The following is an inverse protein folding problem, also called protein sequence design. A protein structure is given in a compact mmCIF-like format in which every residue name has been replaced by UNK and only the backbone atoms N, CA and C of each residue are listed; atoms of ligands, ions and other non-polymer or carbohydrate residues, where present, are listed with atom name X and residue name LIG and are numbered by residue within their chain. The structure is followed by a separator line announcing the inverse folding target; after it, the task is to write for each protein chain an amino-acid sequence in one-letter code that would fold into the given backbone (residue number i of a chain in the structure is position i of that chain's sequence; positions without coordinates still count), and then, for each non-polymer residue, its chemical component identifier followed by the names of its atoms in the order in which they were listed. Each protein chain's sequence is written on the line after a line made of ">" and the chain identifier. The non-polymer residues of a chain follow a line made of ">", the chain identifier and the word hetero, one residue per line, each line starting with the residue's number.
data_IF_912595788616
#
_entry.id   IF_912595788616
#
_cell.length_a   1.000
_cell.length_b   1.000
_cell.length_c   1.000
_cell.angle_alpha   90.00
_cell.angle_beta   90.00
_cell.angle_gamma   90.00
#
_symmetry.space_group_name_H-M   'P 1'
#
loop_
_entity.id
_entity.type
_entity.pdbx_description
1 polymer ?
#
# COMPACT_ATOMS: atom_id res chain seq x y z
N UNK A 1 -2.93 16.50 -39.17
CA UNK A 1 -3.60 15.41 -38.82
C UNK A 1 -3.26 14.08 -39.03
N UNK A 2 -2.34 13.47 -38.08
CA UNK A 2 -2.04 12.00 -38.33
C UNK A 2 -2.40 11.67 -36.93
N UNK A 3 -3.53 11.12 -37.14
CA UNK A 3 -4.23 10.01 -36.00
C UNK A 3 -3.16 9.11 -35.75
N UNK A 4 -2.11 8.98 -34.45
CA UNK A 4 -1.84 7.53 -34.23
C UNK A 4 -2.93 6.30 -33.47
N UNK A 5 -3.13 5.69 -34.40
CA UNK A 5 -4.16 4.40 -33.76
C UNK A 5 -3.40 3.40 -33.08
N UNK A 6 -3.02 3.93 -31.91
CA UNK A 6 -2.89 2.95 -30.51
C UNK A 6 -3.62 1.66 -30.87
N UNK A 7 -3.10 0.44 -31.22
CA UNK A 7 -3.78 -0.86 -30.82
C UNK A 7 -4.53 -1.27 -29.96
N UNK A 8 -5.40 -1.09 -29.50
CA UNK A 8 -5.65 -1.34 -27.81
C UNK A 8 -5.32 -3.23 -27.88
N UNK A 9 -5.21 -3.36 -26.53
CA UNK A 9 -5.32 -5.00 -26.13
C UNK A 9 -6.46 -5.41 -26.30
N UNK A 10 -6.92 -6.35 -26.58
CA UNK A 10 -7.93 -7.06 -26.69
C UNK A 10 -8.45 -7.02 -25.11
N UNK A 11 -9.59 -6.19 -24.72
CA UNK A 11 -10.37 -6.59 -23.43
C UNK A 11 -11.16 -8.10 -23.48
N UNK A 12 -10.43 -8.98 -22.28
CA UNK A 12 -11.20 -10.09 -21.96
C UNK A 12 -12.75 -9.33 -21.60
N UNK A 13 -13.62 -9.81 -22.27
CA UNK A 13 -14.49 -9.98 -21.99
C UNK A 13 -15.29 -11.63 -21.14
N UNK A 14 -15.22 -10.79 -19.44
CA UNK A 14 -15.56 -12.46 -19.08
C UNK A 14 -16.73 -12.83 -19.40
N UNK A 15 -17.07 -13.99 -20.49
CA UNK A 15 -17.97 -14.94 -20.15
C UNK A 15 -17.18 -15.98 -20.12
N UNK A 16 -17.64 -16.43 -18.42
CA UNK A 16 -17.01 -17.33 -17.66
C UNK A 16 -17.05 -18.72 -18.45
N UNK A 17 -16.47 -19.73 -19.49
CA UNK A 17 -16.13 -20.99 -19.64
C UNK A 17 -15.06 -20.94 -19.07
N UNK A 18 -15.02 -22.09 -17.42
CA UNK A 18 -13.75 -22.93 -16.95
C UNK A 18 -13.63 -23.45 -17.84
N UNK A 19 -12.25 -23.08 -18.68
CA UNK A 19 -11.45 -24.11 -19.29
C UNK A 19 -10.58 -24.64 -18.28
N UNK A 20 -10.63 -26.20 -18.20
CA UNK A 20 -9.87 -27.11 -17.35
C UNK A 20 -8.61 -26.70 -17.95
N UNK A 21 -7.47 -26.19 -16.97
CA UNK A 21 -6.71 -26.37 -17.25
C UNK A 21 -6.02 -27.58 -18.11
N UNK A 22 -5.43 -27.52 -19.10
CA UNK A 22 -4.52 -28.85 -19.39
C UNK A 22 -3.30 -28.82 -18.61
N UNK A 23 -2.66 -29.83 -17.89
CA UNK A 23 -1.33 -29.56 -17.01
C UNK A 23 -0.38 -29.63 -17.91
N UNK A 24 -0.17 -28.37 -18.34
CA UNK A 24 1.18 -27.80 -19.44
C UNK A 24 2.13 -28.99 -18.39
N UNK A 25 2.72 -30.30 -19.58
CA UNK A 25 3.70 -30.88 -19.29
C UNK A 25 5.28 -29.99 -19.31
N UNK A 26 5.79 -29.14 -18.51
CA UNK A 26 7.19 -29.05 -18.59
C UNK A 26 8.25 -29.93 -19.95
N UNK A 27 9.15 -28.97 -19.92
CA UNK A 27 10.41 -29.58 -21.05
C UNK A 27 11.44 -30.32 -20.18
N UNK A 28 12.17 -31.13 -20.16
CA UNK A 28 13.16 -31.29 -19.20
C UNK A 28 13.96 -30.15 -18.79
N UNK A 29 14.27 -29.30 -19.64
CA UNK A 29 14.93 -28.27 -19.40
C UNK A 29 14.09 -27.32 -18.05
N UNK A 30 13.13 -27.35 -18.91
CA UNK A 30 12.49 -26.05 -17.46
C UNK A 30 11.96 -27.22 -16.38
N UNK A 31 12.07 -28.60 -16.37
CA UNK A 31 12.26 -29.37 -15.03
C UNK A 31 13.82 -28.85 -13.82
N UNK A 32 14.48 -28.82 -14.96
CA UNK A 32 15.63 -28.75 -14.54
C UNK A 32 15.95 -27.09 -13.75
N UNK A 33 15.66 -26.40 -14.76
CA UNK A 33 15.89 -25.05 -14.19
C UNK A 33 14.50 -24.44 -12.71
N UNK A 34 13.87 -25.35 -12.83
CA UNK A 34 12.39 -25.47 -11.75
C UNK A 34 13.23 -25.95 -10.48
N UNK A 35 13.72 -27.06 -10.65
CA UNK A 35 14.56 -27.90 -9.51
C UNK A 35 15.89 -26.69 -9.15
N UNK A 36 16.70 -26.46 -9.86
CA UNK A 36 17.24 -25.13 -9.40
C UNK A 36 17.14 -23.88 -8.28
N UNK A 37 15.34 -23.24 -9.01
CA UNK A 37 15.08 -22.26 -8.08
C UNK A 37 14.73 -23.04 -7.02
N UNK A 38 13.85 -24.30 -7.09
CA UNK A 38 13.61 -25.20 -5.86
C UNK A 38 14.34 -25.08 -4.96
N UNK A 39 15.83 -25.30 -5.58
CA UNK A 39 16.99 -25.54 -4.48
C UNK A 39 17.43 -24.12 -3.93
N UNK A 40 17.16 -23.30 -4.36
CA UNK A 40 17.47 -21.70 -4.31
C UNK A 40 16.23 -21.48 -3.14
N UNK A 41 14.94 -21.83 -3.10
CA UNK A 41 14.18 -21.66 -2.05
C UNK A 41 14.35 -22.58 -1.14
N UNK A 42 14.50 -23.78 -0.96
CA UNK A 42 15.45 -24.35 -0.46
C UNK A 42 16.35 -24.18 0.63
N UNK A 43 17.53 -23.30 0.12
CA UNK A 43 18.53 -22.33 0.56
C UNK A 43 17.95 -21.28 1.21
N UNK A 44 16.90 -20.64 1.05
CA UNK A 44 16.60 -19.49 1.58
C UNK A 44 15.91 -20.52 2.83
N UNK A 45 15.04 -21.36 2.66
CA UNK A 45 14.33 -21.82 3.96
C UNK A 45 14.96 -22.56 4.74
N UNK A 46 16.02 -23.21 4.55
CA UNK A 46 17.69 -23.75 5.19
C UNK A 46 17.81 -22.71 5.89
N UNK A 47 18.21 -21.60 5.66
CA UNK A 47 18.69 -20.06 5.95
C UNK A 47 17.99 -19.75 7.06
N UNK A 48 16.77 -19.59 6.89
CA UNK A 48 15.84 -19.18 8.00
C UNK A 48 15.54 -20.87 9.04
N UNK A 49 15.77 -21.74 9.10
CA UNK A 49 15.52 -23.00 9.98
C UNK A 49 16.35 -22.70 11.53
N UNK A 50 17.90 -22.03 10.93
CA UNK A 50 18.44 -21.81 12.08
C UNK A 50 18.13 -21.37 13.24
N UNK A 51 18.67 -21.52 14.75
CA UNK A 51 18.46 -20.89 15.31
C UNK A 51 18.34 -18.94 15.84
N UNK A 52 18.92 -18.44 14.86
CA UNK A 52 18.77 -17.16 14.41
C UNK A 52 18.16 -16.43 13.35
N UNK A 53 17.00 -16.67 13.59
CA UNK A 53 16.09 -16.95 12.67
C UNK A 53 15.85 -14.62 12.28
N UNK A 54 15.70 -14.43 13.09
CA UNK A 54 15.36 -12.79 12.77
C UNK A 54 16.48 -12.14 12.37
N UNK A 55 17.82 -12.01 12.49
CA UNK A 55 18.73 -12.03 12.60
C UNK A 55 19.16 -11.98 10.81
N UNK A 56 18.98 -13.15 10.43
CA UNK A 56 19.39 -13.80 9.30
C UNK A 56 18.06 -13.22 8.34
N UNK A 57 17.20 -13.32 8.74
CA UNK A 57 15.80 -12.37 7.63
C UNK A 57 16.33 -11.10 6.89
N UNK A 58 16.78 -10.95 8.26
CA UNK A 58 17.03 -9.49 8.00
C UNK A 58 18.36 -8.98 7.38
N UNK A 59 19.44 -9.65 7.42
CA UNK A 59 20.53 -9.19 6.38
C UNK A 59 19.86 -10.36 5.25
N UNK A 60 19.34 -11.13 4.62
CA UNK A 60 18.71 -11.02 3.37
C UNK A 60 17.88 -10.04 3.19
N UNK A 61 17.28 -9.88 3.89
CA UNK A 61 16.18 -8.25 3.46
C UNK A 61 17.31 -7.57 3.03
N UNK A 62 18.41 -6.70 3.97
CA UNK A 62 18.90 -5.76 3.72
C UNK A 62 19.67 -5.93 2.37
N UNK A 63 20.00 -7.29 2.35
CA UNK A 63 21.07 -8.23 1.16
C UNK A 63 20.17 -7.58 -0.29
N UNK A 64 18.58 -8.34 -0.28
CA UNK A 64 17.87 -7.78 -1.47
C UNK A 64 17.66 -6.76 -1.69
N UNK A 65 17.53 -5.71 -0.86
CA UNK A 65 16.82 -3.84 -0.74
C UNK A 65 18.41 -3.68 -1.75
N UNK A 66 19.64 -3.87 -1.08
CA UNK A 66 20.50 -2.91 -1.80
C UNK A 66 21.36 -3.58 -3.42
N UNK A 67 20.89 -4.74 -3.45
CA UNK A 67 21.15 -5.65 -4.75
C UNK A 67 20.85 -4.15 -6.00
N UNK A 68 21.66 -4.69 -7.15
CA UNK A 68 21.30 -4.02 -8.14
C UNK A 68 20.06 -4.50 -8.71
N UNK A 69 19.12 -3.83 -9.26
CA UNK A 69 18.15 -4.30 -10.17
C UNK A 69 18.16 -4.84 -11.44
N UNK A 70 18.99 -5.03 -12.20
CA UNK A 70 19.81 -5.88 -13.23
C UNK A 70 19.83 -7.25 -12.66
N UNK A 71 20.29 -7.05 -11.48
CA UNK A 71 20.98 -8.56 -10.66
C UNK A 71 19.71 -9.44 -10.02
N UNK A 72 18.54 -7.96 -9.90
CA UNK A 72 17.38 -8.64 -8.90
C UNK A 72 16.35 -9.59 -10.01
N UNK A 73 16.37 -8.79 -11.32
CA UNK A 73 16.03 -9.39 -12.43
C UNK A 73 15.86 -10.75 -12.99
N UNK A 74 17.69 -11.10 -12.91
CA UNK A 74 17.86 -12.24 -13.17
C UNK A 74 18.23 -13.14 -11.94
N UNK A 75 17.76 -12.99 -10.74
CA UNK A 75 17.67 -13.61 -9.71
C UNK A 75 15.83 -14.38 -9.74
N UNK A 76 14.85 -12.80 -9.45
CA UNK A 76 13.38 -13.19 -9.49
C UNK A 76 12.75 -13.30 -10.98
N UNK A 77 13.31 -14.12 -11.84
CA UNK A 77 12.31 -14.39 -13.34
C UNK A 77 11.15 -14.92 -12.99
N UNK A 78 10.12 -15.11 -13.98
CA UNK A 78 9.01 -16.08 -14.13
C UNK A 78 8.90 -17.36 -13.26
N UNK A 79 10.65 -18.10 -13.22
CA UNK A 79 10.30 -19.05 -12.71
C UNK A 79 10.80 -19.47 -11.40
N UNK A 80 11.32 -18.17 -11.00
CA UNK A 80 11.62 -18.32 -9.46
C UNK A 80 10.17 -17.50 -8.58
N UNK A 81 9.31 -17.09 -9.39
CA UNK A 81 8.05 -16.65 -8.80
C UNK A 81 6.94 -18.20 -8.86
N UNK A 82 6.86 -18.55 -10.00
CA UNK A 82 6.43 -20.45 -10.03
C UNK A 82 7.03 -20.91 -8.41
N UNK A 83 8.01 -20.93 -8.63
CA UNK A 83 8.12 -21.83 -7.05
C UNK A 83 7.59 -21.06 -5.68
N UNK A 84 8.00 -19.88 -5.70
CA UNK A 84 7.90 -19.15 -4.75
C UNK A 84 5.84 -19.45 -4.50
N UNK A 85 5.40 -19.19 -5.75
CA UNK A 85 3.73 -19.56 -5.97
C UNK A 85 3.21 -20.91 -5.17
N UNK A 86 4.09 -22.34 -5.39
CA UNK A 86 3.92 -23.29 -4.85
C UNK A 86 4.42 -23.30 -3.47
N UNK A 87 5.11 -22.36 -2.74
CA UNK A 87 5.36 -22.47 -1.54
C UNK A 87 4.65 -21.49 -0.78
N UNK A 88 3.81 -20.89 -0.88
CA UNK A 88 2.92 -19.97 -0.20
C UNK A 88 1.69 -20.64 -0.65
N UNK A 89 0.55 -20.66 0.56
CA UNK A 89 -0.52 -21.57 0.79
C UNK A 89 -1.47 -20.71 1.59
N UNK A 90 -1.32 -20.01 3.11
CA UNK A 90 -2.34 -19.25 3.50
C UNK A 90 -1.31 -18.35 3.99
N UNK A 91 0.06 -18.08 4.16
CA UNK A 91 0.69 -17.09 5.00
C UNK A 91 0.84 -17.23 6.49
N UNK A 92 1.09 -18.84 7.31
CA UNK A 92 0.49 -18.69 8.30
C UNK A 92 2.23 -19.18 8.78
N UNK A 93 2.81 -19.76 8.34
CA UNK A 93 4.04 -20.19 8.67
C UNK A 93 5.03 -19.26 8.52
N UNK A 94 6.52 -19.20 9.38
CA UNK A 94 7.38 -18.03 8.91
C UNK A 94 7.96 -18.01 7.72
N UNK A 95 7.94 -19.30 7.08
CA UNK A 95 9.15 -19.24 5.53
C UNK A 95 7.98 -18.57 5.38
N UNK A 96 6.65 -19.00 4.88
CA UNK A 96 5.58 -18.32 3.86
C UNK A 96 5.92 -16.22 4.40
N UNK A 97 5.82 -16.21 5.30
CA UNK A 97 5.94 -14.56 5.52
C UNK A 97 6.86 -14.14 5.12
N UNK A 98 8.20 -14.68 5.58
CA UNK A 98 9.39 -14.32 4.47
C UNK A 98 9.34 -14.29 3.02
N UNK A 99 8.96 -15.50 2.86
CA UNK A 99 8.46 -15.64 1.07
C UNK A 99 7.70 -13.97 0.43
N UNK A 100 6.75 -13.80 1.31
CA UNK A 100 5.62 -12.48 1.02
C UNK A 100 6.84 -11.72 0.96
N UNK A 101 7.53 -11.25 2.61
CA UNK A 101 8.19 -10.04 2.50
C UNK A 101 9.41 -9.66 1.40
N UNK A 102 9.99 -10.77 0.76
CA UNK A 102 11.12 -11.05 0.14
C UNK A 102 10.29 -10.32 -1.35
N UNK A 103 8.82 -10.89 -1.60
CA UNK A 103 8.10 -10.37 -2.89
C UNK A 103 7.52 -8.98 -2.91
N UNK A 104 7.35 -8.46 -1.93
CA UNK A 104 7.22 -7.15 -1.46
C UNK A 104 8.22 -5.88 -1.89
N UNK A 105 9.71 -6.77 -1.27
CA UNK A 105 10.69 -5.85 -1.96
C UNK A 105 11.03 -5.58 -3.45
N UNK A 106 10.53 -6.71 -3.87
CA UNK A 106 11.27 -6.86 -5.22
C UNK A 106 10.30 -6.71 -6.15
N UNK A 107 9.25 -6.35 -5.58
CA UNK A 107 7.93 -5.33 -6.36
C UNK A 107 8.29 -3.75 -5.89
N UNK A 108 8.71 -3.50 -4.85
CA UNK A 108 8.88 -2.21 -4.30
C UNK A 108 10.01 -1.71 -5.25
N UNK A 109 10.82 -2.77 -5.56
CA UNK A 109 12.32 -2.29 -5.80
C UNK A 109 12.45 -2.29 -7.72
N UNK A 110 10.82 -3.05 -8.12
CA UNK A 110 10.58 -2.96 -9.86
C UNK A 110 9.69 -1.53 -10.27
N UNK A 111 9.74 -0.64 -9.25
CA UNK A 111 8.59 0.62 -8.96
C UNK A 111 9.68 1.52 -10.06
N UNK A 112 9.10 1.63 -11.36
CA UNK A 112 9.73 2.93 -11.87
C UNK A 112 8.75 4.40 -11.41
N UNK A 113 9.32 5.35 -11.42
CA UNK A 113 8.69 6.80 -10.81
C UNK A 113 7.33 7.00 -12.02
N UNK A 114 7.54 6.24 -13.55
CA UNK A 114 6.48 6.84 -14.20
C UNK A 114 5.95 5.49 -14.94
N UNK A 115 6.36 4.41 -14.85
CA UNK A 115 6.51 3.01 -15.64
C UNK A 115 5.66 2.14 -14.79
N UNK A 116 4.74 1.03 -15.58
CA UNK A 116 4.47 -0.39 -15.11
C UNK A 116 5.68 -1.29 -14.48
N UNK A 117 5.32 -1.78 -12.73
CA UNK A 117 6.31 -2.34 -12.34
C UNK A 117 7.36 -3.39 -13.20
N UNK A 118 8.87 -3.55 -13.43
CA UNK A 118 9.47 -4.15 -13.91
C UNK A 118 9.88 -5.79 -13.86
N UNK A 119 8.55 -6.20 -12.47
CA UNK A 119 8.69 -7.57 -12.58
C UNK A 119 7.02 -8.00 -12.90
N UNK A 120 6.25 -7.44 -13.17
CA UNK A 120 4.69 -7.13 -13.59
C UNK A 120 4.56 -8.37 -14.30
N UNK A 121 5.40 -8.46 -15.46
CA UNK A 121 4.80 -9.50 -16.37
C UNK A 121 5.49 -10.81 -16.20
N UNK A 122 6.81 -10.59 -15.12
CA UNK A 122 7.03 -12.27 -14.60
C UNK A 122 6.17 -12.99 -13.90
N UNK A 123 5.54 -11.79 -12.82
CA UNK A 123 4.71 -12.67 -11.63
C UNK A 123 3.09 -12.74 -11.72
N UNK A 124 2.73 -11.72 -13.34
CA UNK A 124 1.69 -12.35 -14.02
C UNK A 124 1.86 -13.76 -14.29
N UNK A 125 2.44 -13.89 -15.40
CA UNK A 125 3.11 -15.44 -16.02
C UNK A 125 2.59 -16.59 -15.28
N UNK A 126 3.67 -16.23 -13.77
CA UNK A 126 3.75 -17.24 -13.22
C UNK A 126 2.41 -17.78 -12.34
N UNK A 127 1.67 -16.98 -12.30
CA UNK A 127 -0.20 -16.84 -11.72
C UNK A 127 0.20 -16.39 -10.37
N UNK A 128 1.36 -16.19 -9.80
CA UNK A 128 1.53 -14.96 -8.53
C UNK A 128 0.49 -13.99 -8.11
N UNK A 129 0.57 -13.73 -8.76
CA UNK A 129 -0.88 -12.38 -8.77
C UNK A 129 -1.90 -12.87 -8.34
N UNK A 130 -2.48 -13.73 -8.91
CA UNK A 130 -4.40 -14.54 -9.21
C UNK A 130 -4.10 -15.03 -7.22
N UNK A 131 -2.77 -15.43 -7.28
CA UNK A 131 -2.73 -16.30 -5.27
C UNK A 131 -2.80 -15.61 -4.26
N UNK A 132 -1.96 -13.65 -4.82
CA UNK A 132 -1.77 -12.55 -4.04
C UNK A 132 -3.81 -12.61 -3.69
N UNK A 133 -4.23 -12.35 -4.74
CA UNK A 133 -5.64 -11.70 -4.67
C UNK A 133 -6.62 -12.71 -3.63
N UNK A 134 -6.16 -14.22 -4.57
CA UNK A 134 -6.85 -15.12 -3.48
C UNK A 134 -6.44 -15.05 -1.77
N UNK A 135 -5.30 -15.18 -1.53
CA UNK A 135 -4.68 -14.72 -0.42
C UNK A 135 -5.48 -13.39 0.66
N UNK A 136 -5.54 -12.66 -0.25
CA UNK A 136 -6.08 -11.30 0.49
C UNK A 136 -7.43 -11.60 0.67
N UNK A 137 -8.51 -12.24 -0.36
CA UNK A 137 -9.64 -12.54 -0.11
C UNK A 137 -9.78 -13.60 1.45
N UNK A 138 -9.18 -14.82 1.20
CA UNK A 138 -9.76 -16.00 2.14
C UNK A 138 -8.72 -15.14 3.38
N UNK A 139 -7.55 -14.51 3.76
CA UNK A 139 -6.74 -13.59 5.02
C UNK A 139 -8.00 -12.81 5.71
N UNK A 140 -8.69 -11.63 4.87
CA UNK A 140 -9.76 -10.99 5.01
C UNK A 140 -11.04 -11.37 5.55
N UNK A 141 -11.32 -12.34 4.66
CA UNK A 141 -12.87 -13.16 5.57
C UNK A 141 -12.22 -13.78 6.86
N UNK A 142 -11.27 -14.60 6.70
CA UNK A 142 -10.98 -15.40 8.23
C UNK A 142 -10.77 -14.52 9.30
N UNK A 143 -9.99 -13.61 9.08
CA UNK A 143 -9.79 -12.47 10.53
C UNK A 143 -10.98 -11.34 10.43
N UNK A 144 -11.54 -11.21 9.65
CA UNK A 144 -13.21 -10.25 9.78
C UNK A 144 -13.96 -10.94 10.58
N UNK A 145 -14.30 -12.52 10.30
CA UNK A 145 -14.62 -13.35 11.00
C UNK A 145 -14.19 -13.64 12.65
N UNK A 146 -12.91 -13.80 13.21
CA UNK A 146 -12.43 -14.44 14.27
C UNK A 146 -12.22 -13.27 14.93
N UNK A 147 -11.92 -11.96 14.77
CA UNK A 147 -11.07 -10.72 15.32
C UNK A 147 -11.95 -9.47 15.55
N UNK A 148 -13.22 -9.91 15.65
CA UNK A 148 -13.97 -8.80 15.78
C UNK A 148 -13.97 -7.08 15.47
N UNK A 149 -13.27 -6.69 16.58
CA UNK A 149 -13.35 -5.27 16.38
C UNK A 149 -11.73 -4.61 16.06
N UNK A 150 -11.03 -5.92 16.02
CA UNK A 150 -8.91 -5.77 15.99
C UNK A 150 -8.86 -5.28 14.68
N UNK A 151 -7.34 -4.88 14.88
CA UNK A 151 -7.04 -4.26 12.67
C UNK A 151 -6.83 -5.84 12.79
N UNK A 152 -6.25 -6.22 11.14
CA UNK A 152 -6.40 -6.99 10.09
C UNK A 152 -4.95 -6.98 10.43
N UNK A 153 -4.33 -8.20 10.57
CA UNK A 153 -2.73 -8.76 10.54
C UNK A 153 -1.77 -7.61 9.34
N UNK A 154 -0.95 -7.85 10.07
CA UNK A 154 0.49 -6.83 8.81
C UNK A 154 0.53 -7.65 7.80
N UNK A 155 0.50 -9.01 7.90
CA UNK A 155 0.26 -9.78 6.73
C UNK A 155 -0.88 -9.86 5.49
N UNK A 156 -2.05 -9.17 6.03
CA UNK A 156 -3.08 -8.41 4.89
C UNK A 156 -2.58 -7.27 4.63
N UNK A 157 -2.04 -6.28 5.49
CA UNK A 157 -1.61 -5.26 5.26
C UNK A 157 -0.08 -5.26 3.90
N UNK A 158 0.74 -6.29 4.35
CA UNK A 158 1.41 -6.62 3.07
C UNK A 158 0.95 -7.32 2.10
N UNK A 159 0.06 -7.91 1.57
CA UNK A 159 -0.64 -8.45 0.18
C UNK A 159 -1.17 -7.44 -0.27
N UNK A 160 -2.02 -6.44 0.23
CA UNK A 160 -2.88 -5.14 0.18
C UNK A 160 -1.36 -4.61 -0.69
N UNK A 161 -0.13 -4.32 -0.02
CA UNK A 161 0.47 -3.69 -0.60
C UNK A 161 1.18 -3.90 -2.00
N UNK A 162 1.68 -5.27 -2.12
CA UNK A 162 2.44 -5.93 -3.10
C UNK A 162 1.25 -5.80 -4.20
N UNK A 163 -0.25 -5.83 -3.63
CA UNK A 163 -0.97 -6.09 -4.50
C UNK A 163 -1.65 -4.37 -5.51
N UNK A 164 -1.26 -3.42 -4.67
CA UNK A 164 -1.02 -2.44 -4.83
C UNK A 164 -0.40 -1.87 -5.75
N UNK A 165 0.83 -1.95 -5.99
CA UNK A 165 2.18 -1.82 -6.67
C UNK A 165 2.05 -2.97 -7.82
N UNK A 166 1.87 -3.89 -7.89
CA UNK A 166 2.01 -4.78 -9.19
C UNK A 166 0.38 -4.32 -10.25
N UNK A 167 -0.79 -3.58 -9.19
CA UNK A 167 -1.90 -2.65 -10.33
C UNK A 167 -1.57 -1.45 -10.34
N UNK A 168 -0.71 -0.93 -9.98
CA UNK A 168 -0.86 0.67 -11.08
C UNK A 168 -1.07 0.66 -11.96
N UNK A 169 -1.88 1.49 -12.43
CA UNK A 169 -2.18 1.79 -13.78
C UNK A 169 -3.20 1.34 -14.27
N UNK A 170 -3.79 -0.11 -13.54
CA UNK A 170 -4.33 -0.92 -14.31
C UNK A 170 -5.54 -0.86 -13.61
N UNK A 171 -6.49 -2.02 -14.49
CA UNK A 171 -8.24 -1.86 -14.16
C UNK A 171 -8.13 -3.14 -13.12
N UNK A 172 -8.97 -2.80 -11.95
CA UNK A 172 -9.04 -3.96 -10.51
C UNK A 172 -10.30 -3.77 -10.90
N UNK A 173 -10.58 -5.47 -9.80
CA UNK A 173 -11.99 -5.63 -10.17
C UNK A 173 -12.52 -5.33 -8.54
N UNK A 174 -14.10 -4.83 -8.73
CA UNK A 174 -14.42 -4.08 -7.22
C UNK A 174 -14.32 -4.67 -6.65
N UNK A 175 -14.32 -5.54 -5.97
CA UNK A 175 -14.66 -6.63 -5.54
C UNK A 175 -13.14 -6.48 -4.59
N UNK A 176 -11.73 -6.47 -5.09
CA UNK A 176 -11.02 -6.11 -4.53
C UNK A 176 -10.59 -4.67 -3.85
N UNK A 177 -11.27 -3.92 -4.51
CA UNK A 177 -11.12 -2.04 -3.59
C UNK A 177 -11.61 -2.51 -2.51
N UNK A 178 -13.12 -3.08 -2.76
CA UNK A 178 -14.10 -2.94 -1.43
C UNK A 178 -13.25 -3.67 -0.57
N UNK A 179 -12.77 -5.25 -0.46
CA UNK A 179 -11.50 -5.05 0.20
C UNK A 179 -10.59 -4.60 1.07
N UNK A 180 -9.65 -4.17 0.24
CA UNK A 180 -8.67 -2.57 0.75
C UNK A 180 -9.27 -1.90 1.45
N UNK A 181 -10.24 -0.84 1.03
CA UNK A 181 -11.19 -0.62 1.52
C UNK A 181 -11.46 -0.95 2.78
N UNK A 182 -12.17 -2.06 3.11
CA UNK A 182 -12.64 -2.54 4.53
C UNK A 182 -11.72 -2.86 5.54
N UNK A 183 -10.24 -2.98 4.73
CA UNK A 183 -9.04 -3.38 5.45
C UNK A 183 -8.35 -1.84 6.00
N UNK A 184 -8.79 -0.93 5.58
CA UNK A 184 -8.11 0.48 6.06
C UNK A 184 -9.35 1.28 6.85
N UNK A 185 -9.91 1.32 7.07
CA UNK A 185 -11.62 1.28 8.04
C UNK A 185 -11.34 0.95 9.10
N UNK A 186 -10.87 -0.89 9.10
CA UNK A 186 -10.55 -1.08 10.56
C UNK A 186 -9.07 -0.80 10.97
N UNK A 187 -8.22 -1.01 10.36
CA UNK A 187 -6.87 -0.62 10.52
C UNK A 187 -6.38 0.92 11.03
N UNK A 188 -7.08 1.46 9.94
CA UNK A 188 -6.90 3.18 10.54
C UNK A 188 -7.37 3.93 12.27
N UNK A 189 -8.25 3.23 12.44
CA UNK A 189 -9.16 3.72 13.67
C UNK A 189 -8.23 3.20 14.62
N UNK A 190 -7.59 2.02 14.79
CA UNK A 190 -6.94 1.00 15.54
C UNK A 190 -6.04 1.88 15.62
N UNK A 191 -5.22 1.89 14.95
CA UNK A 191 -3.57 2.41 14.69
C UNK A 191 -3.44 3.75 15.54
N UNK A 192 -4.48 4.90 15.09
CA UNK A 192 -4.54 6.21 15.93
C UNK A 192 -5.14 6.16 17.25
N UNK A 193 -5.69 4.99 17.62
CA UNK A 193 -6.34 4.49 19.16
C UNK A 193 -5.20 4.17 20.01
N UNK A 194 -4.19 3.10 19.62
CA UNK A 194 -2.90 2.69 19.55
C UNK A 194 -1.55 4.05 20.20
N UNK A 195 -1.84 5.21 18.92
CA UNK A 195 -0.99 5.91 19.25
C UNK A 195 -1.07 6.86 20.49
N UNK A 196 -2.50 6.86 20.71
CA UNK A 196 -3.42 8.19 21.79
C UNK A 196 -3.13 7.21 22.74
N UNK A 197 -3.04 5.89 23.08
CA UNK A 197 -2.94 5.14 24.34
C UNK A 197 -1.32 5.08 24.66
N UNK A 198 -0.39 5.15 23.57
CA UNK A 198 1.03 5.10 23.80
C UNK A 198 1.46 6.75 24.33
N UNK A 199 0.84 7.38 23.85
CA UNK A 199 0.73 9.05 24.66
C UNK A 199 0.29 9.01 26.11
N UNK A 200 -1.42 8.69 26.43
CA UNK A 200 -0.86 8.40 27.95
C UNK A 200 -0.24 7.93 28.81
N UNK A 201 0.65 6.62 28.31
CA UNK A 201 1.60 5.64 29.36
C UNK A 201 2.62 6.56 29.09
N UNK A 202 3.20 7.51 28.39
CA UNK A 202 4.09 7.80 27.90
C UNK A 202 4.26 9.52 29.10
N UNK A 203 2.53 10.00 29.42
CA UNK A 203 2.22 10.93 30.47
C UNK A 203 2.25 10.37 31.63
N UNK A 204 2.12 9.10 32.04
CA UNK A 204 2.01 8.10 33.30
C UNK A 204 3.69 7.72 33.23
N UNK A 205 4.60 7.87 32.78
CA UNK A 205 6.25 7.90 33.00
C UNK A 205 6.24 6.07 32.67
N UNK A 206 5.72 5.67 32.26
CA UNK A 206 5.08 4.19 31.74
C UNK A 206 6.35 4.08 30.40
N UNK A 207 7.85 4.12 30.15
CA UNK A 207 8.43 3.79 29.05
C UNK A 207 8.40 2.45 28.49
N UNK A 208 7.67 2.01 27.40
CA UNK A 208 8.06 0.72 26.84
C UNK A 208 8.27 0.89 25.19
N UNK A 209 9.70 0.66 24.85
CA UNK A 209 10.32 1.00 23.70
C UNK A 209 9.86 0.53 22.97
N UNK A 210 9.79 -0.65 22.94
CA UNK A 210 9.19 -1.96 22.09
C UNK A 210 8.24 -1.40 21.69
N UNK A 211 6.45 -1.28 22.55
CA UNK A 211 5.51 -0.92 22.08
C UNK A 211 5.54 0.68 21.10
N UNK A 212 6.39 1.14 21.13
CA UNK A 212 6.69 2.74 20.45
C UNK A 212 7.46 2.40 18.77
N UNK A 213 8.39 1.48 19.04
CA UNK A 213 8.59 0.64 17.53
C UNK A 213 7.59 0.15 16.59
N UNK A 214 6.88 -0.86 17.70
CA UNK A 214 5.94 -1.61 16.73
C UNK A 214 4.84 -0.68 15.96
N UNK A 215 4.51 0.66 16.85
CA UNK A 215 3.48 1.83 16.34
C UNK A 215 4.21 2.43 15.53
N UNK A 216 5.42 3.13 15.46
CA UNK A 216 6.34 3.85 14.49
C UNK A 216 5.98 2.61 13.12
N UNK A 217 6.16 1.69 13.49
CA UNK A 217 6.63 0.58 12.30
C UNK A 217 5.25 0.25 11.33
N UNK A 218 3.72 -0.20 12.34
CA UNK A 218 2.00 0.25 11.74
C UNK A 218 1.70 1.61 11.22
N UNK A 219 2.55 2.50 11.74
CA UNK A 219 2.06 3.69 10.92
C UNK A 219 3.15 4.20 9.88
N UNK A 220 4.37 3.77 9.69
CA UNK A 220 5.05 3.90 7.99
C UNK A 220 4.02 2.67 7.46
N UNK A 221 3.48 1.91 7.60
CA UNK A 221 2.81 0.66 6.60
C UNK A 221 1.85 1.57 6.35
N UNK A 222 1.30 2.01 7.09
CA UNK A 222 -0.31 3.01 7.08
C UNK A 222 -0.20 4.04 5.66
N UNK A 223 0.87 5.26 6.00
CA UNK A 223 1.22 5.78 5.50
C UNK A 223 1.49 5.34 4.27
N UNK A 224 2.48 4.46 3.36
CA UNK A 224 2.48 3.48 2.12
C UNK A 224 0.92 3.53 1.96
N UNK A 225 0.51 2.28 2.30
CA UNK A 225 -1.04 2.11 2.08
C UNK A 225 -1.60 3.52 2.04
N UNK A 226 -2.11 4.44 2.58
CA UNK A 226 -2.78 5.59 2.14
C UNK A 226 -2.43 6.50 0.48
N UNK A 227 -1.21 6.42 0.63
CA UNK A 227 -0.17 7.14 -0.67
C UNK A 227 -0.58 5.92 -1.93
N UNK A 228 -0.64 4.70 -1.58
CA UNK A 228 -0.89 3.87 -2.84
C UNK A 228 -2.16 3.91 -3.24
N UNK A 229 -3.18 4.07 -2.04
CA UNK A 229 -4.38 4.09 -2.55
C UNK A 229 -4.88 5.49 -3.20
N UNK A 230 -4.12 6.20 -2.92
CA UNK A 230 -4.24 7.74 -4.17
C UNK A 230 -3.68 7.35 -5.08
N UNK A 231 -2.60 6.75 -5.56
CA UNK A 231 -2.36 6.81 -6.69
C UNK A 231 -3.07 5.63 -7.50
N UNK A 232 -3.55 4.76 -6.79
CA UNK A 232 -4.03 3.90 -7.37
C UNK A 232 -6.19 4.34 -8.06
N UNK A 233 -6.64 5.45 -6.78
CA UNK A 233 -7.85 6.40 -6.88
C UNK A 233 -7.76 6.80 -8.54
N UNK A 234 -6.12 7.51 -8.50
CA UNK A 234 -5.89 8.24 -9.94
C UNK A 234 -6.00 7.34 -11.41
N UNK A 235 -5.59 6.10 -11.08
CA UNK A 235 -5.30 5.47 -11.84
C UNK A 235 -6.74 4.79 -12.18
N UNK A 236 -7.71 4.82 -11.34
CA UNK A 236 -8.92 4.51 -12.08
C UNK A 236 -10.22 5.47 -12.57
N UNK A 237 -10.03 6.64 -11.97
CA UNK A 237 -10.36 8.29 -12.72
C UNK A 237 -10.23 8.34 -14.07
N UNK A 238 -9.19 7.78 -14.41
CA UNK A 238 -8.80 8.23 -15.69
C UNK A 238 -9.64 6.87 -16.85
N UNK A 239 -9.88 5.53 -16.55
CA UNK A 239 -10.46 4.44 -16.94
C UNK A 239 -11.56 4.12 -16.54
N UNK A 240 -12.41 4.56 -15.54
CA UNK A 240 -13.91 4.08 -15.27
C UNK A 240 -14.38 5.39 -14.27
N UNK A 241 -15.90 5.51 -15.40
CA UNK A 241 -17.10 6.11 -14.81
C UNK A 241 -18.02 5.18 -13.70
N UNK A 242 -17.66 5.29 -12.96
CA UNK A 242 -18.87 4.63 -11.90
C UNK A 242 -18.32 4.11 -10.53
N UNK A 243 -17.09 3.53 -10.02
CA UNK A 243 -16.59 3.18 -9.36
C UNK A 243 -16.41 3.87 -8.24
N UNK A 244 -16.14 5.40 -8.27
CA UNK A 244 -16.04 6.20 -7.54
C UNK A 244 -16.98 6.05 -6.11
N UNK A 245 -18.40 5.64 -6.00
CA UNK A 245 -18.75 5.94 -4.38
C UNK A 245 -18.11 5.24 -3.24
N UNK A 246 -17.90 4.19 -3.37
CA UNK A 246 -17.17 3.30 -2.30
C UNK A 246 -15.67 4.08 -1.92
N UNK A 247 -14.61 3.90 -3.08
CA UNK A 247 -13.28 4.72 -2.44
C UNK A 247 -13.51 6.13 -2.05
N UNK A 248 -14.54 7.20 -2.30
CA UNK A 248 -14.90 8.25 -1.89
C UNK A 248 -15.23 8.05 -0.32
N UNK A 249 -16.38 7.77 0.16
CA UNK A 249 -16.79 6.99 1.34
C UNK A 249 -15.54 6.56 2.06
N UNK A 250 -15.09 5.25 1.75
CA UNK A 250 -13.24 5.03 2.66
C UNK A 250 -12.73 6.20 3.14
N UNK A 251 -12.42 7.18 1.32
CA UNK A 251 -11.93 8.29 2.19
C UNK A 251 -12.07 9.40 2.89
N UNK A 252 -13.63 9.24 3.00
CA UNK A 252 -14.32 10.30 3.72
C UNK A 252 -13.97 9.95 5.03
N UNK A 253 -14.27 8.86 5.57
CA UNK A 253 -14.33 8.41 6.87
C UNK A 253 -12.87 8.30 7.18
N UNK A 254 -12.23 7.69 6.34
CA UNK A 254 -10.75 7.05 7.16
C UNK A 254 -9.82 8.43 7.15
N UNK A 255 -9.35 9.10 5.68
CA UNK A 255 -8.47 10.05 5.35
C UNK A 255 -8.59 11.13 6.15
N UNK A 256 -10.04 11.45 5.81
CA UNK A 256 -10.56 12.59 6.96
C UNK A 256 -10.22 12.38 8.53
N UNK A 257 -10.33 11.10 8.64
CA UNK A 257 -10.11 11.25 10.43
C UNK A 257 -8.21 11.70 10.47
N UNK A 258 -7.53 11.42 9.61
CA UNK A 258 -6.49 12.15 9.86
C UNK A 258 -5.59 13.30 9.97
N UNK A 259 -6.80 14.15 9.06
CA UNK A 259 -6.67 15.65 9.30
C UNK A 259 -6.89 16.54 9.97
N UNK A 260 -7.67 15.78 10.70
CA UNK A 260 -8.09 16.06 12.24
C UNK A 260 -7.01 15.78 13.40
N UNK A 261 -5.87 15.15 13.37
CA UNK A 261 -5.52 14.82 14.29
C UNK A 261 -4.45 15.96 14.22
N UNK A 262 -4.27 16.44 15.61
CA UNK A 262 -3.52 17.64 16.10
C UNK A 262 -3.67 18.98 15.75
N UNK A 263 -5.05 19.08 15.48
CA UNK A 263 -5.81 20.42 14.93
C UNK A 263 -5.56 21.14 15.93
N UNK A 264 -5.49 22.58 15.83
CA UNK A 264 -5.54 23.66 17.43
C UNK A 264 -6.57 23.38 17.81
N UNK A 265 -6.61 24.09 19.08
CA UNK A 265 -7.61 23.64 19.97
C UNK A 265 -8.54 24.83 19.82
N UNK A 266 -8.39 26.02 19.23
CA UNK A 266 -8.99 27.30 18.95
C UNK A 266 -10.15 27.23 17.79
N UNK A 267 -9.78 25.94 17.46
CA UNK A 267 -10.50 25.66 15.93
C UNK A 267 -11.95 24.88 16.38
N UNK A 268 -12.29 24.84 17.79
CA UNK A 268 -13.31 23.89 18.29
C UNK A 268 -13.81 22.91 17.43
N UNK A 269 -12.83 21.79 17.02
CA UNK A 269 -12.70 21.00 15.90
C UNK A 269 -13.28 19.78 16.27
N UNK A 270 -14.65 19.04 16.33
CA UNK A 270 -15.53 18.09 17.32
C UNK A 270 -14.53 17.00 16.90
N UNK A 271 -13.81 16.76 16.03
CA UNK A 271 -13.33 15.34 15.23
C UNK A 271 -11.67 15.31 15.51
N UNK A 272 -11.72 15.90 16.43
CA UNK A 272 -10.08 16.52 16.72
C UNK A 272 -9.33 15.25 17.72
N UNK A 273 -8.63 14.37 17.19
CA UNK A 273 -7.71 13.82 17.71
C UNK A 273 -6.53 14.06 18.40
N UNK A 274 -6.00 14.20 19.70
CA UNK A 274 -4.64 14.63 20.13
C UNK A 274 -3.67 13.57 20.14
N UNK A 275 -2.79 13.61 19.59
CA UNK A 275 -1.56 12.35 19.16
C UNK A 275 -0.40 13.47 19.56
N UNK A 276 0.88 12.20 20.01
CA UNK A 276 1.98 12.77 20.81
C UNK A 276 2.94 13.23 18.87
N UNK A 277 3.02 14.60 18.58
CA UNK A 277 3.77 14.77 17.61
C UNK A 277 4.96 13.84 16.93
N UNK A 278 5.08 13.28 15.70
CA UNK A 278 6.27 12.55 15.39
C UNK A 278 6.68 13.23 13.91
N UNK A 279 7.46 12.50 13.53
CA UNK A 279 7.91 12.66 11.84
C UNK A 279 6.81 12.29 11.05
N UNK A 280 6.54 10.70 11.58
CA UNK A 280 5.46 9.74 10.84
C UNK A 280 4.53 10.17 11.09
N UNK A 281 3.85 10.94 11.74
CA UNK A 281 2.37 11.55 12.09
C UNK A 281 2.16 12.77 10.79
N UNK A 282 3.08 13.34 10.78
CA UNK A 282 3.59 14.60 9.83
C UNK A 282 3.53 13.57 8.58
N UNK A 283 4.33 13.16 8.19
CA UNK A 283 4.05 12.27 7.12
C UNK A 283 3.05 11.56 6.39
N UNK A 284 2.17 11.08 7.77
CA UNK A 284 0.91 10.90 7.12
C UNK A 284 -0.34 11.41 6.83
N UNK A 285 -0.36 13.01 7.50
CA UNK A 285 -0.74 14.20 7.28
C UNK A 285 -0.69 14.55 6.20
N UNK A 286 0.21 14.42 5.63
CA UNK A 286 0.90 15.33 4.09
C UNK A 286 0.83 14.38 3.47
N UNK A 287 0.46 13.04 3.62
CA UNK A 287 -0.17 11.82 2.16
C UNK A 287 -1.87 11.72 2.59
N UNK A 288 -2.21 12.27 3.54
CA UNK A 288 -3.77 12.13 3.87
C UNK A 288 -4.18 13.55 2.97
N UNK A 289 -3.17 14.90 2.95
CA UNK A 289 -3.78 16.10 2.05
C UNK A 289 -3.42 15.86 1.22
N UNK A 290 -2.67 15.31 0.79
CA UNK A 290 -1.88 14.86 -0.97
C UNK A 290 -2.85 13.92 -1.44
N UNK A 291 -3.49 12.56 -0.91
CA UNK A 291 -4.17 12.08 -1.36
C UNK A 291 -6.02 12.77 -1.60
N UNK A 292 -6.12 13.61 -0.32
CA UNK A 292 -7.51 14.37 -0.50
C UNK A 292 -7.48 15.32 -1.53
N UNK A 293 -6.27 16.10 -1.79
CA UNK A 293 -6.35 17.11 -2.81
C UNK A 293 -6.41 16.12 -4.27
N UNK A 294 -5.71 15.07 -4.77
CA UNK A 294 -5.95 14.21 -5.90
C UNK A 294 -7.48 13.90 -6.43
N UNK A 295 -8.14 13.50 -5.15
CA UNK A 295 -9.58 13.43 -5.60
C UNK A 295 -10.44 14.72 -5.72
N UNK A 296 -9.79 15.49 -5.03
CA UNK A 296 -10.95 16.71 -5.06
C UNK A 296 -10.90 17.53 -6.60
N UNK A 297 -9.61 17.31 -6.90
CA UNK A 297 -9.44 18.19 -8.35
C UNK A 297 -9.83 17.88 -8.82
N UNK A 298 -10.79 16.38 -9.41
CA UNK A 298 -11.79 15.97 -10.80
C UNK A 298 -13.34 15.45 -10.14
N UNK A 299 -13.72 15.65 -8.88
CA UNK A 299 -14.61 15.30 -7.87
C UNK A 299 -14.92 16.78 -7.16
N UNK A 300 -16.21 17.56 -7.74
CA UNK A 300 -16.86 18.42 -6.93
C UNK A 300 -17.56 18.09 -5.91
N UNK A 301 -18.05 17.12 -5.95
CA UNK A 301 -19.15 16.58 -4.92
C UNK A 301 -18.39 16.27 -3.67
N UNK A 302 -17.30 15.71 -3.80
CA UNK A 302 -16.25 15.18 -2.62
C UNK A 302 -15.80 16.96 -2.48
N UNK A 303 -15.31 17.46 -2.93
CA UNK A 303 -14.42 18.80 -2.68
C UNK A 303 -15.48 19.18 -1.71
N UNK A 304 -16.71 19.80 -2.51
CA UNK A 304 -18.04 20.24 -1.64
C UNK A 304 -17.96 19.61 -0.32
N UNK A 305 -18.50 18.25 -0.55
CA UNK A 305 -18.74 17.43 0.95
C UNK A 305 -17.47 17.67 2.11
N UNK A 306 -15.57 18.06 1.02
CA UNK A 306 -14.83 18.23 2.83
C UNK A 306 -15.01 19.91 2.61
N UNK A 307 -15.62 20.65 2.20
CA UNK A 307 -15.64 22.32 2.54
C UNK A 307 -16.72 22.42 3.40
N UNK A 308 -18.08 21.89 3.30
CA UNK A 308 -19.03 21.70 4.28
C UNK A 308 -18.88 20.59 5.38
N UNK A 309 -18.62 19.65 5.35
CA UNK A 309 -18.65 18.64 6.91
C UNK A 309 -16.93 18.80 7.24
N UNK A 310 -15.95 19.18 6.64
CA UNK A 310 -15.04 18.94 7.69
C UNK A 310 -13.76 20.66 7.66
N UNK A 311 -14.60 21.45 7.10
CA UNK A 311 -13.86 22.36 6.95
C UNK A 311 -12.12 22.53 6.56
N UNK A 312 -12.31 21.95 5.47
CA UNK A 312 -10.72 21.44 4.99
C UNK A 312 -10.17 22.40 4.85
N UNK A 313 -10.25 23.54 4.58
CA UNK A 313 -9.51 24.76 4.18
C UNK A 313 -8.66 25.09 4.90
N UNK A 314 -9.93 25.59 6.39
CA UNK A 314 -9.29 25.91 7.94
C UNK A 314 -8.18 25.01 8.52
N UNK A 315 -8.01 23.49 7.93
CA UNK A 315 -7.52 22.43 8.32
C UNK A 315 -6.19 22.71 7.48
N UNK A 316 -5.71 22.50 6.39
CA UNK A 316 -5.00 22.95 5.49
C UNK A 316 -4.14 24.01 5.34
N UNK A 317 -4.98 25.32 5.83
CA UNK A 317 -3.68 26.86 6.00
C UNK A 317 -3.37 26.55 7.32
N UNK A 318 -3.60 25.80 8.44
CA UNK A 318 -2.92 25.40 9.43
C UNK A 318 -1.99 24.62 9.36
N UNK A 319 -2.19 23.30 8.74
CA UNK A 319 -1.10 22.57 8.12
C UNK A 319 0.12 22.89 7.62
N UNK A 320 -0.36 23.80 6.60
CA UNK A 320 0.83 24.61 5.96
C UNK A 320 1.41 25.80 6.73
N UNK A 321 0.95 26.74 7.41
CA UNK A 321 1.76 27.45 8.35
C UNK A 321 2.59 26.56 9.10
N UNK A 322 2.14 25.70 9.87
CA UNK A 322 3.10 24.89 11.09
C UNK A 322 3.62 24.23 10.47
N UNK A 323 3.78 23.64 8.81
CA UNK A 323 4.66 22.75 8.09
C UNK A 323 5.42 23.87 7.98
N UNK A 324 5.55 25.35 7.33
CA UNK A 324 6.12 25.86 6.87
C UNK A 324 7.22 26.45 7.79
N UNK A 325 6.51 26.75 9.01
CA UNK A 325 7.37 27.10 9.93
C UNK A 325 8.11 25.99 10.92
N UNK A 326 8.36 25.35 10.46
CA UNK A 326 9.27 23.82 10.79
C UNK A 326 9.89 23.14 10.54
N UNK A 327 9.52 23.50 8.80
CA UNK A 327 10.68 22.88 7.95
C UNK A 327 11.39 24.57 7.60
N UNK A 328 12.83 24.60 7.07
CA UNK A 328 13.68 25.33 6.15
C UNK A 328 13.21 25.30 4.74
N UNK A 329 12.94 26.33 4.09
CA UNK A 329 12.38 26.84 3.05
C UNK A 329 12.70 26.11 1.50
N UNK A 330 13.72 25.45 1.94
CA UNK A 330 14.48 24.53 0.85
C UNK A 330 13.42 23.44 1.17
N UNK A 331 13.32 22.72 2.18
CA UNK A 331 12.18 21.40 2.36
C UNK A 331 10.81 21.57 1.43
N UNK A 332 9.92 22.78 1.59
CA UNK A 332 9.37 23.78 1.02
C UNK A 332 9.40 23.72 -0.60
N UNK A 333 10.24 24.24 -0.77
CA UNK A 333 10.75 24.12 -2.69
C UNK A 333 10.95 22.56 -2.71
N UNK A 334 11.12 21.78 -2.42
CA UNK A 334 11.33 20.36 -2.60
C UNK A 334 9.81 19.75 -2.73
N UNK A 335 9.05 20.19 -1.84
CA UNK A 335 7.72 19.88 -1.39
C UNK A 335 6.45 20.02 -2.72
N UNK A 336 6.88 21.47 -2.72
CA UNK A 336 5.99 21.48 -4.12
C UNK A 336 6.44 21.33 -5.75
N UNK A 337 7.46 21.35 -5.22
CA UNK A 337 8.07 20.70 -6.72
C UNK A 337 7.96 18.82 -6.75
N UNK A 338 7.53 18.12 -5.93
CA UNK A 338 7.31 17.16 -5.70
C UNK A 338 6.13 16.73 -5.83
N UNK A 339 5.60 17.51 -5.08
CA UNK A 339 3.70 17.53 -5.44
C UNK A 339 3.99 18.22 -6.79
N UNK A 340 3.84 17.68 -7.89
CA UNK A 340 3.59 18.18 -9.07
C UNK A 340 2.18 18.63 -9.07
N UNK A 341 1.88 19.80 -8.26
CA UNK A 341 1.04 20.83 -8.51
C UNK A 341 0.93 21.60 -9.78
N UNK A 342 0.62 20.74 -11.25
CA UNK A 342 0.41 22.01 -12.59
C UNK A 342 -1.02 22.49 -12.12
N UNK A 343 -0.73 23.94 -12.15
CA UNK A 343 -1.50 24.98 -12.20
C UNK A 343 -3.18 24.64 -11.50
N UNK A 344 -2.96 24.22 -9.82
CA UNK A 344 -4.12 23.46 -9.50
C UNK A 344 -5.33 24.63 -9.04
N UNK A 345 -6.66 24.66 -10.12
CA UNK A 345 -7.84 25.74 -9.44
C UNK A 345 -8.05 25.69 -8.33
N UNK A 346 -7.94 25.27 -7.22
CA UNK A 346 -8.10 25.51 -5.65
C UNK A 346 -7.34 26.42 -5.15
N UNK A 347 -5.62 26.65 -5.78
CA UNK A 347 -4.81 27.61 -5.13
C UNK A 347 -5.16 28.91 -6.36
N UNK A 348 -5.98 28.77 -7.06
CA UNK A 348 -6.25 30.03 -8.13
C UNK A 348 -7.46 30.69 -7.55
N UNK A 349 -8.24 30.45 -6.17
CA UNK A 349 -9.49 30.33 -5.61
C UNK A 349 -9.09 30.70 -4.20
N UNK A 350 -8.47 30.34 -3.78
CA UNK A 350 -7.37 31.05 -2.74
C UNK A 350 -6.78 32.38 -2.33
#
# INVERSE_FOLDING_TARGET
>A
NQVHRYKSSPMRTHEGKIIKGEKVQLTPREQENLSFKEKEIQRIISYISLQDKGQKIKMKYDEIRTMPLAKLKQIYDMEMFKAIDLHIEKCLSEVEIVLISIIEIVVERGLRQQDENEFFGDILISELMDKIESLIKERVDSEDRMRGYESFSSIVEQLIHIFFILNQKKYVIDDMINICIKVMNKNIPVILDKLKNIQIEKQQGKRDEEKRIVVEVSLKRLVQTIQELGYFYLAFEQNAIGICGNIEIMMLNTVTSIIHTNCPSDFNCPQRTEILQSQQIEQMKNVAFETIADIAINNIDFRNFLIKNHNIIKHLIHFIITYTSSNSLQKLQTMLINIKFPQHPILLHL
#
